data_IF_669531808512
#
_entry.id   IF_669531808512
#
_cell.length_a   1.000
_cell.length_b   1.000
_cell.length_c   1.000
_cell.angle_alpha   90.00
_cell.angle_beta   90.00
_cell.angle_gamma   90.00
#
_symmetry.space_group_name_H-M   'P 1'
#
loop_
_entity.id
_entity.type
_entity.pdbx_description
1 polymer ?
#
# COMPACT_ATOMS: atom_id res chain seq x y z
N UNK A 1 25.85 -17.10 -7.88
CA UNK A 1 24.48 -15.96 -8.22
C UNK A 1 22.97 -17.15 -7.94
N UNK A 2 22.05 -16.78 -6.85
CA UNK A 2 20.89 -17.92 -6.98
C UNK A 2 20.30 -16.61 -8.25
N UNK A 3 19.88 -17.06 -9.18
CA UNK A 3 19.15 -16.87 -10.38
C UNK A 3 17.41 -17.12 -9.60
N UNK A 4 16.64 -16.11 -9.49
CA UNK A 4 15.35 -15.59 -8.76
C UNK A 4 15.00 -16.20 -10.06
N UNK A 5 13.59 -17.09 -9.58
CA UNK A 5 12.94 -17.66 -10.21
C UNK A 5 11.84 -16.15 -10.85
N UNK A 6 10.66 -16.52 -11.79
CA UNK A 6 9.98 -15.22 -12.14
C UNK A 6 9.15 -15.44 -10.41
N UNK A 7 8.62 -16.28 -10.06
CA UNK A 7 7.75 -16.72 -9.01
C UNK A 7 8.40 -15.63 -7.48
N UNK A 8 9.53 -15.64 -7.66
CA UNK A 8 10.48 -14.80 -6.30
C UNK A 8 10.44 -13.52 -6.95
N UNK A 9 10.55 -13.40 -8.04
CA UNK A 9 10.43 -11.69 -8.14
C UNK A 9 9.00 -11.20 -8.26
N UNK A 10 8.12 -12.18 -8.54
CA UNK A 10 6.87 -11.45 -8.41
C UNK A 10 6.20 -11.42 -6.90
N UNK A 11 6.62 -12.65 -6.11
CA UNK A 11 6.62 -12.17 -4.53
C UNK A 11 7.39 -10.97 -3.88
N UNK A 12 8.29 -10.81 -4.48
CA UNK A 12 9.35 -9.52 -4.04
C UNK A 12 8.03 -8.30 -3.87
N UNK A 13 7.89 -8.16 -5.34
CA UNK A 13 7.30 -7.04 -5.79
C UNK A 13 5.92 -6.92 -5.12
N UNK A 14 4.99 -7.46 -4.90
CA UNK A 14 3.63 -7.92 -4.33
C UNK A 14 4.19 -7.80 -2.81
N UNK A 15 5.16 -7.72 -2.32
CA UNK A 15 5.02 -7.96 -0.76
C UNK A 15 6.06 -6.46 -0.86
N UNK A 16 6.62 -6.35 -1.51
CA UNK A 16 7.06 -4.62 -1.76
C UNK A 16 6.19 -3.49 -1.49
N UNK A 17 5.04 -3.90 -2.98
CA UNK A 17 4.23 -3.06 -2.90
C UNK A 17 3.22 -2.58 -1.66
N UNK A 18 2.65 -3.98 -1.04
CA UNK A 18 1.94 -3.80 -0.20
C UNK A 18 2.72 -3.12 1.15
N UNK A 19 3.93 -3.75 1.58
CA UNK A 19 4.07 -2.89 2.67
C UNK A 19 4.51 -1.40 2.67
N UNK A 20 4.86 -0.65 1.12
CA UNK A 20 4.99 0.53 0.58
C UNK A 20 3.45 1.54 0.88
N UNK A 21 2.34 0.37 0.47
CA UNK A 21 0.95 1.35 0.48
C UNK A 21 0.34 1.51 1.89
N UNK A 22 0.91 0.18 3.10
CA UNK A 22 0.74 0.24 4.17
C UNK A 22 1.35 1.38 4.81
N UNK A 23 3.02 1.92 4.47
CA UNK A 23 3.27 2.87 5.03
C UNK A 23 2.56 3.99 4.29
N UNK A 24 2.23 4.31 3.05
CA UNK A 24 1.37 5.43 2.88
C UNK A 24 -0.14 5.71 3.30
N UNK A 25 -0.58 4.46 3.51
CA UNK A 25 -1.85 4.85 4.17
C UNK A 25 -1.36 5.22 5.82
N UNK A 26 -0.81 4.68 6.26
CA UNK A 26 -0.33 5.25 7.96
C UNK A 26 0.36 6.73 7.63
N UNK A 27 0.90 7.52 6.74
CA UNK A 27 1.99 8.58 6.83
C UNK A 27 0.33 9.78 6.32
N UNK A 28 -0.91 9.36 5.29
CA UNK A 28 -1.74 10.49 4.87
C UNK A 28 -3.11 10.11 6.65
N UNK A 29 -3.01 8.82 7.14
CA UNK A 29 -3.65 8.99 8.42
C UNK A 29 -3.14 9.92 9.59
N UNK A 30 -1.99 10.18 9.46
CA UNK A 30 -0.99 11.02 10.37
C UNK A 30 -1.40 12.11 10.02
N UNK A 31 -1.23 12.60 8.52
CA UNK A 31 -1.23 13.94 8.18
C UNK A 31 -2.60 14.60 7.77
N UNK A 32 -3.68 13.84 8.04
CA UNK A 32 -4.81 14.08 8.28
C UNK A 32 -5.27 14.52 9.67
N UNK A 33 -4.57 14.13 10.32
CA UNK A 33 -4.86 14.04 11.97
C UNK A 33 -4.11 15.31 12.27
N UNK A 34 -2.97 15.82 11.76
CA UNK A 34 -2.28 16.85 12.46
C UNK A 34 -2.16 18.36 11.34
N UNK A 35 -2.39 18.44 10.45
CA UNK A 35 -2.63 19.59 9.43
C UNK A 35 -3.64 20.37 10.35
N UNK A 36 -3.84 21.33 9.89
CA UNK A 36 -4.41 22.38 10.26
C UNK A 36 -5.64 23.23 9.16
N UNK A 37 -5.25 22.56 8.33
CA UNK A 37 -5.84 23.60 6.69
C UNK A 37 -6.56 22.38 6.84
N UNK A 38 -8.01 22.54 6.67
CA UNK A 38 -9.18 21.80 5.99
C UNK A 38 -9.00 21.37 4.82
N UNK A 39 -8.58 21.75 3.67
CA UNK A 39 -8.48 21.52 2.70
C UNK A 39 -7.47 20.43 2.70
N UNK A 40 -6.72 20.18 3.14
CA UNK A 40 -5.48 19.55 2.77
C UNK A 40 -5.21 18.06 3.91
N UNK A 41 -6.48 18.27 5.15
CA UNK A 41 -7.08 17.16 5.54
C UNK A 41 -7.99 16.30 4.92
N UNK A 42 -8.58 17.01 4.14
CA UNK A 42 -9.96 16.67 3.29
C UNK A 42 -8.90 15.69 2.11
N UNK A 43 -7.90 16.19 1.68
CA UNK A 43 -7.06 15.45 1.03
C UNK A 43 -6.45 14.49 1.04
N UNK A 44 -5.83 14.62 2.21
CA UNK A 44 -5.07 13.44 3.03
C UNK A 44 -5.69 12.46 3.22
N UNK A 45 -7.33 12.65 3.98
CA UNK A 45 -8.36 11.55 3.78
C UNK A 45 -8.31 10.95 2.82
N UNK A 46 -8.47 11.49 1.97
CA UNK A 46 -9.05 10.62 0.50
C UNK A 46 -7.94 10.04 -0.18
N UNK A 47 -6.54 10.93 -0.04
CA UNK A 47 -5.25 9.64 0.17
C UNK A 47 -5.25 8.47 0.53
N UNK A 48 -5.69 8.11 2.07
CA UNK A 48 -5.53 7.67 3.17
C UNK A 48 -6.49 6.45 2.34
N UNK A 49 -8.22 6.66 2.12
CA UNK A 49 -8.73 5.94 1.44
C UNK A 49 -8.41 5.51 0.03
N UNK A 50 -7.84 6.07 -0.64
CA UNK A 50 -7.44 5.42 -1.81
C UNK A 50 -5.78 4.11 -1.49
N UNK A 51 -5.49 4.24 -0.40
CA UNK A 51 -4.26 3.57 -0.19
C UNK A 51 -4.67 2.19 0.47
N UNK A 52 -5.89 2.53 1.44
CA UNK A 52 -6.96 1.28 1.94
C UNK A 52 -7.59 0.30 0.80
N UNK A 53 -7.89 0.96 -0.45
CA UNK A 53 -8.41 0.29 -1.43
C UNK A 53 -7.26 -0.14 -2.07
N UNK A 54 -6.45 0.23 -2.19
CA UNK A 54 -4.96 -0.33 -3.01
C UNK A 54 -4.22 -1.94 -2.41
N UNK A 55 -4.91 -1.55 -0.87
CA UNK A 55 -4.15 -2.50 0.11
C UNK A 55 -5.13 -3.50 0.11
N UNK A 56 -6.24 -3.65 -0.51
CA UNK A 56 -7.28 -4.30 -0.71
C UNK A 56 -7.61 -5.21 -1.94
N UNK A 57 -6.86 -4.38 -2.93
CA UNK A 57 -6.77 -5.00 -4.11
C UNK A 57 -5.02 -5.82 -3.97
N UNK A 58 -4.01 -5.48 -3.50
CA UNK A 58 -3.25 -5.96 -3.59
C UNK A 58 -3.63 -7.39 -3.09
N UNK A 59 -3.74 -7.45 -1.63
CA UNK A 59 -4.23 -8.35 -0.59
C UNK A 59 -5.49 -9.70 -1.31
N UNK A 60 -6.10 -9.24 -2.10
CA UNK A 60 -7.00 -10.38 -3.45
C UNK A 60 -5.78 -10.96 -4.50
N UNK A 61 -5.01 -9.80 -4.93
CA UNK A 61 -3.82 -10.04 -6.46
C UNK A 61 -3.12 -11.16 -5.22
N UNK A 62 -2.69 -11.15 -4.66
CA UNK A 62 -1.70 -11.91 -3.50
C UNK A 62 -2.26 -12.79 -3.40
N UNK A 63 -3.48 -12.94 -2.83
CA UNK A 63 -4.47 -13.91 -2.42
C UNK A 63 -4.32 -15.12 -3.66
N UNK A 64 -4.92 -14.77 -4.98
CA UNK A 64 -4.82 -15.55 -6.20
C UNK A 64 -3.63 -16.01 -6.79
N UNK A 65 -2.84 -15.48 -6.07
CA UNK A 65 -0.94 -15.75 -6.71
C UNK A 65 -0.12 -16.84 -5.50
N UNK A 66 -1.07 -17.15 -4.56
CA UNK A 66 -0.32 -17.67 -3.64
C UNK A 66 0.69 -17.23 -2.58
N UNK A 67 0.69 -16.07 -2.97
CA UNK A 67 1.57 -14.90 -2.31
C UNK A 67 1.32 -14.40 -1.30
N UNK A 68 1.98 -14.95 0.04
CA UNK A 68 2.20 -14.69 0.94
C UNK A 68 2.74 -13.41 2.20
#
# INVERSE_FOLDING_TARGET
>A
MAKLTQKDVQHNVFKQAYDAEELRQAKYAYFSKTVNDKRLKKIFKVFEMTAQSHLAELKQEMQKLDIK
#
